data_IF_874468002356
#
_entry.id   IF_874468002356
#
_cell.length_a   1.000
_cell.length_b   1.000
_cell.length_c   1.000
_cell.angle_alpha   90.00
_cell.angle_beta   90.00
_cell.angle_gamma   90.00
#
_symmetry.space_group_name_H-M   'P 1'
#
loop_
_entity.id
_entity.type
_entity.pdbx_description
1 polymer ?
#
# COMPACT_ATOMS: atom_id res chain seq x y z
N UNK A 1 5.45 25.78 -9.23
CA UNK A 1 6.29 25.61 -10.40
C UNK A 1 6.40 26.91 -10.51
N UNK A 2 8.01 27.59 -10.83
CA UNK A 2 7.80 28.98 -11.10
C UNK A 2 6.98 29.22 -12.52
N UNK A 3 6.56 28.01 -13.29
CA UNK A 3 6.31 28.39 -14.18
C UNK A 3 4.44 28.45 -14.78
N UNK A 4 3.99 27.67 -13.39
CA UNK A 4 2.21 27.23 -13.62
C UNK A 4 2.48 25.99 -13.51
N UNK A 5 1.06 25.44 -13.36
CA UNK A 5 0.55 24.11 -12.79
C UNK A 5 -0.22 23.59 -14.02
N UNK A 6 -1.11 24.53 -14.79
CA UNK A 6 -2.18 24.30 -15.44
C UNK A 6 -1.32 23.12 -16.54
N UNK A 7 -2.16 22.63 -17.36
CA UNK A 7 -1.56 21.24 -18.67
C UNK A 7 -1.06 21.95 -19.63
N UNK A 8 -1.65 23.60 -19.90
CA UNK A 8 -1.08 24.88 -20.79
C UNK A 8 0.34 24.78 -20.50
N UNK A 9 0.51 25.27 -19.60
CA UNK A 9 2.02 25.89 -18.81
C UNK A 9 2.90 24.45 -18.78
N UNK A 10 2.42 23.27 -18.45
CA UNK A 10 3.32 22.23 -18.75
C UNK A 10 3.56 21.91 -20.46
N UNK A 11 2.46 21.86 -21.26
CA UNK A 11 2.88 21.79 -22.53
C UNK A 11 3.28 22.59 -23.00
N UNK A 12 3.84 23.76 -22.68
CA UNK A 12 4.66 25.20 -22.98
C UNK A 12 6.20 24.63 -22.35
N UNK A 13 6.20 24.23 -21.24
CA UNK A 13 7.65 24.07 -20.96
C UNK A 13 8.04 22.88 -21.74
N UNK A 14 7.59 21.96 -21.85
CA UNK A 14 7.70 20.61 -22.37
C UNK A 14 8.16 20.87 -23.95
N UNK A 15 7.30 22.00 -24.47
CA UNK A 15 7.84 22.57 -25.97
C UNK A 15 8.52 23.25 -26.30
N UNK A 16 8.67 24.11 -25.37
CA UNK A 16 9.43 25.53 -25.66
C UNK A 16 10.94 25.03 -24.54
N UNK A 17 11.22 23.77 -23.83
CA UNK A 17 12.15 23.86 -22.81
C UNK A 17 11.88 24.60 -21.79
N UNK A 18 13.14 24.72 -20.36
CA UNK A 18 12.93 25.57 -19.32
C UNK A 18 14.45 26.28 -19.07
N UNK A 19 14.34 27.55 -19.62
CA UNK A 19 15.79 28.48 -19.53
C UNK A 19 16.77 28.22 -18.42
N UNK A 20 15.96 27.69 -16.84
CA UNK A 20 16.06 27.89 -15.62
C UNK A 20 16.45 26.42 -15.20
N UNK A 21 16.28 25.59 -16.08
CA UNK A 21 16.82 24.18 -15.45
C UNK A 21 17.08 23.56 -17.09
N UNK A 22 17.94 22.14 -16.96
CA UNK A 22 18.51 21.46 -17.49
C UNK A 22 17.48 20.79 -19.00
N UNK A 23 16.59 21.42 -18.57
CA UNK A 23 15.32 20.41 -19.53
C UNK A 23 14.96 21.41 -20.99
N UNK A 24 15.24 20.84 -21.81
CA UNK A 24 15.50 21.22 -23.40
C UNK A 24 14.11 21.25 -23.94
N UNK A 25 13.80 21.76 -25.23
CA UNK A 25 12.75 22.02 -25.95
C UNK A 25 12.36 20.26 -26.70
N UNK A 26 11.71 20.04 -26.55
CA UNK A 26 10.67 19.02 -27.82
C UNK A 26 10.30 19.17 -28.87
N UNK A 27 10.07 20.54 -29.11
CA UNK A 27 9.20 20.82 -29.71
C UNK A 27 9.11 20.12 -31.72
N UNK A 28 10.64 19.95 -31.62
CA UNK A 28 11.44 19.16 -32.90
C UNK A 28 11.36 17.95 -32.65
N UNK A 29 10.72 17.08 -31.73
CA UNK A 29 10.69 15.93 -31.57
C UNK A 29 9.42 15.18 -30.97
N UNK A 30 8.52 16.15 -30.52
CA UNK A 30 6.77 15.84 -30.50
C UNK A 30 6.25 16.26 -31.06
N UNK A 31 5.33 15.92 -31.61
CA UNK A 31 4.02 16.48 -32.04
C UNK A 31 3.09 16.97 -30.89
N UNK A 32 1.96 18.32 -31.42
CA UNK A 32 1.48 18.98 -30.64
C UNK A 32 0.38 17.83 -29.61
N UNK A 33 -0.51 16.90 -30.07
CA UNK A 33 -0.55 15.79 -29.68
C UNK A 33 0.04 15.32 -28.53
N UNK A 34 1.02 14.57 -29.21
CA UNK A 34 1.93 14.15 -28.05
C UNK A 34 2.16 14.90 -26.53
N UNK A 35 2.41 16.58 -26.86
CA UNK A 35 3.22 17.41 -26.04
C UNK A 35 1.65 17.44 -25.20
N UNK A 36 0.40 17.37 -25.40
CA UNK A 36 -0.63 17.17 -24.62
C UNK A 36 -0.73 16.03 -24.11
N UNK A 37 -0.39 15.01 -24.29
CA UNK A 37 -1.13 13.95 -23.56
C UNK A 37 0.01 13.76 -22.83
N UNK A 38 1.30 14.05 -22.86
CA UNK A 38 2.53 14.31 -21.84
C UNK A 38 1.77 14.96 -20.86
N UNK A 39 1.94 16.09 -21.03
CA UNK A 39 0.96 17.73 -20.10
C UNK A 39 0.14 16.45 -19.10
N UNK A 40 -0.86 16.21 -20.11
CA UNK A 40 -2.19 15.73 -19.23
C UNK A 40 -1.25 14.19 -18.14
N UNK A 41 -0.91 13.22 -18.66
CA UNK A 41 -0.18 12.41 -17.91
C UNK A 41 0.85 13.48 -16.40
N UNK A 42 1.64 14.04 -16.91
CA UNK A 42 2.60 14.83 -15.85
C UNK A 42 1.68 15.18 -14.82
N UNK A 43 0.08 16.23 -15.33
CA UNK A 43 -0.92 16.69 -14.22
C UNK A 43 -1.08 15.76 -13.44
N UNK A 44 -1.80 14.29 -13.70
CA UNK A 44 -2.78 13.30 -13.68
C UNK A 44 -1.92 12.82 -12.43
N UNK A 45 -0.50 12.33 -13.07
CA UNK A 45 0.40 11.68 -11.67
C UNK A 45 0.50 12.79 -10.50
N UNK A 46 0.79 13.84 -10.92
CA UNK A 46 1.09 14.80 -9.35
C UNK A 46 -0.30 15.37 -8.78
N UNK A 47 -1.51 15.41 -9.36
CA UNK A 47 -2.28 14.78 -8.81
C UNK A 47 -3.01 13.60 -8.15
N UNK A 48 -2.63 12.61 -8.28
CA UNK A 48 -2.23 11.51 -7.77
C UNK A 48 -1.18 11.11 -6.74
N UNK A 49 -0.51 11.86 -6.51
CA UNK A 49 0.65 12.01 -5.81
C UNK A 49 0.27 13.03 -4.51
N UNK A 50 -0.40 13.86 -4.56
CA UNK A 50 -0.85 14.80 -4.26
C UNK A 50 -2.11 14.55 -3.31
N UNK A 51 -3.37 13.29 -3.90
CA UNK A 51 -4.23 12.40 -3.18
C UNK A 51 -3.42 11.51 -1.89
N UNK A 52 -2.80 10.97 -2.61
CA UNK A 52 -1.84 9.73 -1.83
C UNK A 52 -1.23 10.64 -0.49
N UNK A 53 -0.62 11.84 -0.77
CA UNK A 53 0.06 12.31 0.34
C UNK A 53 -1.12 12.92 1.41
N UNK A 54 -2.07 13.04 0.59
CA UNK A 54 -3.60 13.86 1.63
C UNK A 54 -3.89 12.39 2.22
N UNK A 55 -4.24 11.23 1.26
CA UNK A 55 -5.13 10.58 2.28
C UNK A 55 -4.20 9.72 3.10
N UNK A 56 -3.02 9.47 3.02
CA UNK A 56 -2.01 9.01 3.77
C UNK A 56 -1.47 9.89 5.19
N UNK A 57 -2.08 11.04 5.27
CA UNK A 57 -1.29 12.34 6.24
C UNK A 57 -3.03 12.41 7.11
N UNK A 58 -3.83 12.20 6.72
CA UNK A 58 -5.23 12.23 7.33
C UNK A 58 -5.89 11.03 7.93
N UNK A 59 -6.40 10.92 8.84
CA UNK A 59 -6.96 10.42 9.56
C UNK A 59 -8.51 10.41 9.24
N UNK A 60 -9.03 9.62 8.58
CA UNK A 60 -10.63 9.19 8.10
C UNK A 60 -11.55 9.10 9.05
N UNK A 61 -12.42 10.35 9.49
CA UNK A 61 -13.43 10.15 10.60
C UNK A 61 -14.12 9.27 10.30
N UNK A 62 -14.81 8.22 11.29
CA UNK A 62 -15.37 7.44 11.26
C UNK A 62 -17.04 7.88 11.23
N UNK A 63 -17.51 7.79 10.48
CA UNK A 63 -19.00 8.19 10.30
C UNK A 63 -19.72 7.79 11.25
N UNK A 64 -20.66 8.57 12.47
CA UNK A 64 -21.05 8.06 13.68
C UNK A 64 -22.24 7.80 13.42
N UNK A 65 -23.31 8.13 11.73
CA UNK A 65 -24.48 7.68 11.31
C UNK A 65 -24.42 6.64 10.43
N UNK A 66 -25.56 5.84 10.29
CA UNK A 66 -25.36 4.41 9.53
C UNK A 66 -25.32 5.00 8.03
N UNK A 67 -24.56 4.22 7.44
CA UNK A 67 -24.28 4.15 5.82
C UNK A 67 -25.07 3.34 5.31
N UNK A 68 -26.05 4.00 4.29
CA UNK A 68 -27.15 3.84 3.42
C UNK A 68 -26.14 3.29 2.18
N UNK A 69 -26.85 2.22 1.47
CA UNK A 69 -26.40 1.49 0.59
C UNK A 69 -27.60 0.90 -0.15
N UNK A 70 -27.42 0.61 -1.68
CA UNK A 70 -28.19 -0.17 -2.25
C UNK A 70 -29.50 -0.60 -1.68
N UNK A 71 -28.76 -2.04 -0.82
CA UNK A 71 -29.63 -2.90 -0.47
C UNK A 71 -29.41 -3.43 1.12
N UNK A 72 -28.46 -2.37 1.59
CA UNK A 72 -28.18 -2.23 3.11
C UNK A 72 -28.05 -0.96 3.62
N UNK A 73 -28.28 -0.92 4.96
CA UNK A 73 -27.52 -0.17 5.70
C UNK A 73 -26.56 -1.01 7.10
N UNK A 74 -25.50 0.14 7.00
CA UNK A 74 -24.35 -0.30 8.01
C UNK A 74 -23.84 0.38 8.64
N UNK A 75 -23.11 0.68 9.57
CA UNK A 75 -22.20 1.18 10.71
C UNK A 75 -20.77 0.69 10.77
N UNK A 76 -19.85 1.73 10.91
CA UNK A 76 -18.61 1.63 10.72
C UNK A 76 -18.20 1.50 12.84
N UNK A 77 -17.73 0.44 12.95
CA UNK A 77 -17.09 0.87 14.36
C UNK A 77 -15.60 0.47 14.52
N UNK A 78 -15.25 0.61 15.12
CA UNK A 78 -13.26 0.60 15.38
C UNK A 78 -13.20 -0.52 16.42
N UNK A 79 -12.73 -1.87 15.63
CA UNK A 79 -12.40 -3.24 16.60
C UNK A 79 -10.95 -2.90 17.19
N UNK A 80 -10.04 -2.12 16.38
CA UNK A 80 -8.75 -2.16 16.99
C UNK A 80 -7.87 -0.97 16.28
N UNK A 81 -7.23 -0.61 17.25
CA UNK A 81 -6.42 0.86 17.04
C UNK A 81 -4.63 0.19 17.02
N UNK A 82 -4.12 1.25 16.92
CA UNK A 82 -2.31 1.03 17.38
C UNK A 82 -1.78 0.04 16.56
N UNK A 83 -2.03 -0.43 15.68
CA UNK A 83 -1.82 -1.15 14.73
C UNK A 83 -0.43 -0.93 13.59
N UNK A 84 -0.12 -2.05 13.37
CA UNK A 84 1.47 -1.15 12.20
C UNK A 84 0.68 -0.45 11.32
N UNK A 85 1.62 0.42 10.85
CA UNK A 85 1.07 0.80 9.97
C UNK A 85 0.87 0.54 8.70
N UNK A 86 1.00 -0.77 8.66
CA UNK A 86 -0.02 -1.42 7.46
C UNK A 86 -0.16 -2.96 7.70
N UNK A 87 -1.32 -3.10 8.24
CA UNK A 87 -2.14 -3.85 8.19
C UNK A 87 -2.30 -4.57 6.71
N UNK A 88 -2.67 -5.34 6.29
CA UNK A 88 -2.66 -6.15 4.98
C UNK A 88 -4.02 -6.96 5.21
N UNK A 89 -4.31 -8.27 5.67
CA UNK A 89 -4.96 -8.65 5.67
C UNK A 89 -5.88 -9.58 7.05
N UNK A 90 -7.24 -9.84 7.12
CA UNK A 90 -7.88 -10.15 8.44
C UNK A 90 -8.64 -11.50 8.06
N UNK A 91 -9.08 -12.52 8.88
CA UNK A 91 -9.12 -13.84 8.87
C UNK A 91 -10.02 -13.93 10.25
N UNK A 92 -11.41 -13.88 10.18
CA UNK A 92 -12.53 -13.61 11.85
C UNK A 92 -12.28 -15.18 12.20
N UNK A 93 -11.94 -15.18 13.44
CA UNK A 93 -12.32 -16.61 14.03
C UNK A 93 -13.48 -17.29 14.29
N UNK A 94 -13.65 -18.73 14.73
CA UNK A 94 -14.81 -18.55 14.88
C UNK A 94 -15.66 -18.46 16.15
N UNK A 95 -14.53 -17.76 17.12
CA UNK A 95 -14.66 -17.68 18.59
C UNK A 95 -14.87 -15.72 18.90
N UNK A 96 -15.07 -15.35 17.36
CA UNK A 96 -14.90 -13.66 17.55
C UNK A 96 -13.72 -13.22 17.12
N UNK A 97 -12.34 -13.60 17.82
CA UNK A 97 -11.66 -12.87 17.41
C UNK A 97 -10.90 -13.07 16.16
N UNK A 98 -10.02 -12.02 15.48
CA UNK A 98 -9.48 -11.67 14.42
C UNK A 98 -8.30 -12.05 14.10
N UNK A 99 -7.79 -12.98 13.55
CA UNK A 99 -6.23 -13.57 13.25
C UNK A 99 -5.85 -11.95 11.98
N UNK A 100 -4.58 -11.36 12.17
CA UNK A 100 -4.00 -10.27 11.80
C UNK A 100 -2.50 -10.58 10.74
N UNK A 101 -2.33 -10.21 9.64
CA UNK A 101 -1.19 -10.18 9.14
C UNK A 101 -0.91 -8.24 9.15
N UNK A 102 0.60 -8.47 9.45
CA UNK A 102 0.93 -6.73 8.86
C UNK A 102 2.08 -6.60 8.69
N UNK A 103 2.17 -6.23 7.66
CA UNK A 103 3.29 -6.61 6.33
C UNK A 103 4.54 -6.51 6.80
N UNK A 104 5.26 -5.89 7.20
CA UNK A 104 6.45 -6.02 8.15
C UNK A 104 6.40 -6.54 9.59
N UNK A 105 5.40 -6.87 9.86
CA UNK A 105 5.17 -7.13 11.26
C UNK A 105 5.58 -8.86 11.85
N UNK A 106 4.33 -9.48 11.23
CA UNK A 106 4.32 -10.91 11.32
C UNK A 106 2.34 -10.92 10.93
N UNK A 107 2.43 -12.28 11.87
CA UNK A 107 0.67 -12.57 12.13
C UNK A 107 0.62 -12.00 13.62
N UNK A 108 -0.76 -11.83 13.86
CA UNK A 108 -1.21 -11.78 15.30
C UNK A 108 -2.69 -11.92 15.18
N UNK A 109 -2.83 -11.80 16.39
CA UNK A 109 -4.49 -11.86 16.94
C UNK A 109 -4.96 -10.75 17.44
N UNK A 110 -6.45 -10.48 16.95
CA UNK A 110 -6.79 -9.06 17.57
C UNK A 110 -7.88 -9.73 18.20
N UNK A 111 -7.96 -9.46 19.65
CA UNK A 111 -8.63 -10.38 20.28
C UNK A 111 -10.69 -9.63 20.66
N UNK A 112 -11.38 -10.01 20.91
CA UNK A 112 -12.65 -9.53 21.29
C UNK A 112 -12.87 -7.84 21.68
N UNK A 113 -11.53 -7.77 22.78
CA UNK A 113 -11.69 -6.71 23.76
C UNK A 113 -10.94 -5.69 22.31
N UNK A 114 -10.28 -5.84 21.55
CA UNK A 114 -9.76 -4.81 20.45
C UNK A 114 -8.29 -4.88 20.96
N UNK A 115 -7.44 -5.41 21.69
CA UNK A 115 -5.96 -5.93 21.95
C UNK A 115 -5.45 -6.88 21.19
N UNK A 116 -4.06 -6.67 20.48
CA UNK A 116 -3.43 -6.76 19.46
C UNK A 116 -2.39 -7.96 20.41
N UNK A 117 -2.50 -9.48 20.11
CA UNK A 117 -1.47 -10.26 20.60
C UNK A 117 -0.02 -10.25 20.36
N UNK A 118 1.10 -10.28 21.02
CA UNK A 118 2.21 -11.15 20.93
C UNK A 118 2.51 -11.21 19.33
N UNK A 119 3.36 -11.64 18.42
CA UNK A 119 3.06 -12.60 17.17
C UNK A 119 3.29 -14.12 17.69
N UNK A 120 2.13 -14.47 16.21
CA UNK A 120 2.02 -16.37 16.65
C UNK A 120 3.69 -16.65 16.14
N UNK A 121 4.03 -17.72 17.35
CA UNK A 121 5.29 -18.49 17.35
C UNK A 121 5.26 -19.37 16.06
N UNK A 122 6.26 -19.55 15.44
CA UNK A 122 6.15 -20.29 14.06
C UNK A 122 6.01 -20.03 12.75
N UNK A 123 5.36 -18.86 12.82
CA UNK A 123 4.67 -18.02 11.21
C UNK A 123 6.20 -17.74 10.86
N UNK A 124 5.94 -17.51 9.52
CA UNK A 124 7.16 -16.75 8.71
C UNK A 124 7.48 -15.55 9.62
N UNK A 125 8.98 -14.96 9.84
CA UNK A 125 9.02 -13.50 9.74
C UNK A 125 8.90 -13.03 8.70
N UNK A 126 8.29 -11.72 9.46
CA UNK A 126 8.01 -10.25 8.36
C UNK A 126 9.52 -9.65 8.44
N UNK A 127 9.68 -9.15 7.38
CA UNK A 127 11.12 -8.27 6.64
C UNK A 127 11.38 -6.98 6.97
N UNK A 128 11.11 -6.13 7.78
CA UNK A 128 11.57 -4.73 7.77
C UNK A 128 12.44 -4.52 7.13
N UNK A 129 13.10 -5.01 5.66
CA UNK A 129 13.94 -4.28 4.85
C UNK A 129 13.69 -2.89 4.10
N UNK A 130 12.36 -2.53 4.30
CA UNK A 130 11.83 -1.76 3.38
C UNK A 130 13.22 -0.34 2.57
N UNK A 131 12.95 -0.39 1.78
CA UNK A 131 13.71 0.98 1.13
C UNK A 131 12.27 2.33 1.37
N UNK A 132 13.06 2.72 1.89
CA UNK A 132 12.32 4.12 2.17
C UNK A 132 11.91 4.65 0.76
N UNK A 133 10.92 5.44 0.45
CA UNK A 133 10.85 6.10 -0.76
C UNK A 133 11.16 7.46 -0.86
N UNK A 134 12.18 8.39 -0.92
CA UNK A 134 12.60 9.42 -0.72
C UNK A 134 10.92 10.28 -1.40
N UNK A 135 9.73 10.35 -1.79
CA UNK A 135 9.13 10.53 -2.38
C UNK A 135 7.13 10.58 -1.20
N UNK A 136 7.32 9.57 -0.65
CA UNK A 136 6.30 9.66 0.64
C UNK A 136 6.95 8.57 1.49
N UNK A 137 6.94 8.64 2.77
CA UNK A 137 6.94 8.16 3.30
C UNK A 137 6.47 6.29 4.10
N UNK A 138 6.61 5.67 2.80
CA UNK A 138 5.68 4.84 2.04
C UNK A 138 7.26 3.58 2.50
N UNK A 139 7.50 2.45 3.02
CA UNK A 139 8.60 1.92 3.28
C UNK A 139 7.92 0.39 2.06
N UNK A 140 8.86 0.32 0.99
CA UNK A 140 8.44 -0.84 0.08
C UNK A 140 9.61 -1.91 0.57
N UNK A 141 8.87 -2.75 1.11
CA UNK A 141 9.36 -4.16 1.15
C UNK A 141 9.45 -5.15 0.23
N UNK A 142 10.15 -6.35 0.21
CA UNK A 142 9.82 -7.35 -0.36
C UNK A 142 9.65 -8.96 0.24
N UNK A 143 10.08 -8.82 1.57
CA UNK A 143 9.83 -9.86 2.45
C UNK A 143 8.83 -9.68 3.72
N UNK A 144 6.99 -9.23 2.80
CA UNK A 144 6.05 -8.69 3.74
C UNK A 144 5.20 -10.13 3.62
N UNK A 145 4.60 -9.99 5.07
CA UNK A 145 3.62 -10.75 5.34
C UNK A 145 2.38 -10.29 4.44
N UNK A 146 1.35 -11.35 4.04
CA UNK A 146 0.64 -11.05 2.64
C UNK A 146 -1.02 -11.39 3.26
N UNK A 147 -1.55 -12.21 2.52
CA UNK A 147 -2.83 -12.51 2.88
C UNK A 147 -3.14 -13.79 3.83
N UNK A 148 -4.04 -13.74 4.31
CA UNK A 148 -4.54 -15.00 5.52
C UNK A 148 -5.83 -15.61 5.12
N UNK A 149 -5.96 -16.98 5.28
CA UNK A 149 -7.31 -17.25 5.39
C UNK A 149 -7.31 -18.42 6.14
N UNK A 150 -8.97 -19.00 6.80
CA UNK A 150 -8.85 -20.02 7.14
C UNK A 150 -9.21 -21.13 6.59
N UNK A 151 -8.96 -22.07 6.66
CA UNK A 151 -9.24 -23.31 5.77
C UNK A 151 -10.93 -24.01 5.92
N UNK A 152 -11.71 -24.45 5.22
CA UNK A 152 -13.10 -24.54 5.90
C UNK A 152 -12.93 -25.62 6.62
N UNK A 153 -12.85 -26.19 6.74
CA UNK A 153 -12.82 -27.16 8.42
C UNK A 153 -12.10 -26.56 9.52
N UNK A 154 -11.82 -25.30 9.44
CA UNK A 154 -10.98 -24.73 10.75
C UNK A 154 -10.96 -24.82 11.73
N UNK A 155 -12.67 -25.40 12.56
CA UNK A 155 -13.31 -25.40 13.75
C UNK A 155 -12.53 -27.12 13.72
N UNK A 156 -11.96 -27.89 13.20
CA UNK A 156 -11.91 -29.07 13.62
C UNK A 156 -10.62 -29.36 13.44
N UNK A 157 -9.77 -28.46 12.47
CA UNK A 157 -8.16 -29.04 12.23
C UNK A 157 -7.24 -27.92 12.39
N UNK A 158 -7.94 -26.58 13.11
CA UNK A 158 -7.17 -25.21 13.40
C UNK A 158 -6.37 -24.87 12.18
N UNK A 159 -6.70 -25.23 10.57
CA UNK A 159 -5.40 -24.85 10.05
C UNK A 159 -5.83 -23.12 9.29
N UNK A 160 -4.58 -23.07 8.99
CA UNK A 160 -4.40 -21.65 8.06
C UNK A 160 -3.50 -21.23 6.77
N UNK A 161 -4.02 -20.93 6.05
CA UNK A 161 -3.74 -20.81 4.50
C UNK A 161 -3.12 -19.08 4.92
N UNK A 162 -1.63 -19.63 4.74
CA UNK A 162 -0.84 -17.34 4.63
C UNK A 162 -0.07 -17.77 3.72
N UNK A 163 -0.22 -16.43 2.87
CA UNK A 163 0.71 -15.93 1.93
C UNK A 163 2.02 -15.16 2.60
N UNK A 164 3.29 -14.75 1.69
CA UNK A 164 3.94 -14.40 2.34
C UNK A 164 5.33 -13.94 0.94
N UNK A 165 5.89 -12.80 1.12
CA UNK A 165 6.96 -13.04 0.51
C UNK A 165 8.49 -13.27 1.10
N UNK A 166 8.73 -14.56 0.73
CA UNK A 166 9.79 -15.30 1.44
C UNK A 166 11.10 -14.97 0.63
N UNK A 167 12.25 -13.91 1.37
CA UNK A 167 13.20 -13.62 1.01
C UNK A 167 14.53 -14.58 0.91
N UNK A 168 15.09 -14.24 -0.28
CA UNK A 168 16.63 -15.88 -0.49
C UNK A 168 17.46 -14.40 -0.61
N UNK A 169 18.24 -14.82 0.84
CA UNK A 169 19.18 -13.70 1.37
C UNK A 169 20.24 -14.51 0.45
N UNK A 170 20.60 -15.51 0.35
CA UNK A 170 21.44 -16.29 -0.32
C UNK A 170 21.20 -16.45 -2.36
N UNK A 171 20.23 -15.85 -2.84
CA UNK A 171 19.83 -15.66 -4.04
C UNK A 171 20.60 -14.22 -3.98
N UNK A 172 20.69 -13.53 -3.23
CA UNK A 172 20.94 -11.92 -4.01
C UNK A 172 22.08 -11.45 -4.17
N UNK A 173 21.80 -11.25 -5.47
CA UNK A 173 22.82 -10.19 -6.62
C UNK A 173 23.10 -8.95 -5.88
N UNK A 174 24.58 -8.43 -5.88
CA UNK A 174 25.16 -7.18 -5.76
C UNK A 174 24.09 -6.39 -6.07
N UNK A 175 23.54 -5.30 -4.76
CA UNK A 175 22.33 -4.52 -4.79
C UNK A 175 20.82 -5.07 -5.39
N UNK A 176 20.97 -6.38 -5.58
CA UNK A 176 19.29 -6.64 -5.76
C UNK A 176 18.97 -7.65 -5.08
N UNK A 177 18.14 -7.18 -4.05
CA UNK A 177 17.36 -8.24 -3.12
C UNK A 177 15.79 -9.06 -4.04
N UNK A 178 16.29 -10.62 -3.76
CA UNK A 178 15.37 -11.22 -4.46
C UNK A 178 14.06 -11.68 -3.02
N UNK A 179 13.21 -11.84 -3.76
CA UNK A 179 11.90 -12.33 -2.86
C UNK A 179 10.94 -13.49 -3.54
N UNK A 180 10.26 -14.22 -3.53
CA UNK A 180 9.68 -15.16 -4.30
C UNK A 180 8.08 -14.94 -3.19
N UNK A 181 6.74 -14.91 -3.58
CA UNK A 181 5.30 -15.43 -2.96
C UNK A 181 5.78 -16.70 -2.88
N UNK A 182 5.46 -17.07 -1.45
CA UNK A 182 5.11 -18.47 -1.23
C UNK A 182 3.41 -18.51 -0.27
N UNK A 183 2.62 -19.64 -0.56
CA UNK A 183 1.49 -20.01 0.16
C UNK A 183 2.24 -21.36 1.40
N UNK A 184 2.05 -21.40 2.39
CA UNK A 184 1.74 -21.93 3.37
C UNK A 184 0.43 -22.48 4.35
N UNK A 185 0.08 -23.77 4.63
CA UNK A 185 -0.27 -24.23 5.63
C UNK A 185 0.43 -24.39 7.24
#
# INVERSE_FOLDING_TARGET
>A
LQSGDSVADISRIIRDGSLQTSMPAFAATLDDTQVQRLALYVTEQRAGFSQIDFKMRQSLAIPVEAIASEQHSFRLETVATDLDPQPFSIAPLPDGRILLTERGRGLSIVGTDGERSALIPGAPTGYDDALGSPFVDLKLGLGWMMDVALHPDYATNGWIYLQYGDRCSTCEMKHQRVSMNKLVR
#
